data_IF_466636851113
#
_entry.id   IF_466636851113
#
_cell.length_a   1.000
_cell.length_b   1.000
_cell.length_c   1.000
_cell.angle_alpha   90.00
_cell.angle_beta   90.00
_cell.angle_gamma   90.00
#
_symmetry.space_group_name_H-M   'P 1'
#
loop_
_entity.id
_entity.type
_entity.pdbx_description
1 polymer ?
#
# COMPACT_ATOMS: atom_id res chain seq x y z
N UNK A 1 -8.36 13.58 10.69
CA UNK A 1 -8.14 12.51 11.59
C UNK A 1 -6.64 12.39 11.03
N UNK A 2 -4.91 12.27 11.63
CA UNK A 2 -4.06 11.61 10.91
C UNK A 2 -4.04 10.60 10.61
N UNK A 3 -3.07 9.80 9.70
CA UNK A 3 -2.65 8.52 9.11
C UNK A 3 -1.28 9.06 9.21
N UNK A 4 -0.29 8.07 9.68
CA UNK A 4 0.80 7.57 9.36
C UNK A 4 0.84 6.50 8.04
N UNK A 5 1.65 6.35 6.92
CA UNK A 5 2.30 5.42 6.24
C UNK A 5 3.32 4.94 6.42
N UNK A 6 3.67 3.99 6.69
CA UNK A 6 5.62 3.08 6.36
C UNK A 6 4.80 1.99 4.79
N UNK A 7 6.01 2.35 4.38
CA UNK A 7 6.48 1.45 3.31
C UNK A 7 7.65 0.63 3.35
N UNK A 8 7.86 -0.63 3.55
CA UNK A 8 8.88 -1.39 3.07
C UNK A 8 8.89 -2.34 2.19
N UNK A 9 10.11 -2.72 1.33
CA UNK A 9 10.26 -3.53 0.07
C UNK A 9 10.98 -4.87 0.83
N UNK A 10 10.01 -6.08 1.09
CA UNK A 10 10.89 -7.63 0.90
C UNK A 10 11.15 -8.68 0.07
N UNK A 11 12.46 -9.06 -0.25
CA UNK A 11 12.56 -10.12 -1.31
C UNK A 11 11.52 -11.07 -0.92
N UNK A 12 11.26 -11.76 -1.89
CA UNK A 12 10.18 -13.22 -1.96
C UNK A 12 10.94 -14.15 -1.54
N UNK A 13 10.62 -15.27 -0.62
CA UNK A 13 11.14 -16.36 -0.63
C UNK A 13 12.55 -16.57 0.22
N UNK A 14 13.15 -17.57 0.26
CA UNK A 14 13.84 -18.32 1.09
C UNK A 14 15.43 -17.76 0.11
N UNK A 15 15.46 -17.25 -1.04
CA UNK A 15 16.55 -16.77 -1.81
C UNK A 15 17.63 -15.98 -1.57
N UNK A 16 17.11 -14.92 -0.43
CA UNK A 16 18.30 -14.04 -0.20
C UNK A 16 18.08 -13.00 1.09
N UNK A 17 18.88 -11.92 1.05
CA UNK A 17 18.34 -11.14 2.28
C UNK A 17 17.97 -9.53 1.23
N UNK A 18 18.17 -9.69 -0.01
CA UNK A 18 18.26 -8.57 -1.08
C UNK A 18 17.39 -8.62 -2.00
N UNK A 19 16.15 -7.59 -2.22
CA UNK A 19 15.69 -7.56 -3.75
C UNK A 19 16.69 -7.66 -5.06
N UNK A 20 16.38 -8.40 -6.14
CA UNK A 20 17.19 -8.27 -7.47
C UNK A 20 16.75 -8.42 -8.49
N UNK A 21 17.11 -7.61 -9.45
CA UNK A 21 16.42 -7.32 -10.64
C UNK A 21 15.66 -8.11 -11.26
N UNK A 22 14.27 -8.31 -11.75
CA UNK A 22 13.65 -9.21 -12.40
C UNK A 22 12.93 -10.58 -11.23
N UNK A 23 13.24 -10.38 -10.06
CA UNK A 23 13.11 -11.03 -8.90
C UNK A 23 11.67 -10.91 -8.27
N UNK A 24 10.70 -11.39 -7.85
CA UNK A 24 9.41 -11.19 -7.22
C UNK A 24 9.65 -10.67 -5.93
N UNK A 25 9.26 -9.45 -5.49
CA UNK A 25 9.31 -8.98 -4.44
C UNK A 25 7.99 -8.51 -3.67
N UNK A 26 8.13 -8.14 -2.26
CA UNK A 26 7.06 -8.11 -2.01
C UNK A 26 6.59 -6.22 -0.89
N UNK A 27 5.86 -5.17 -1.87
CA UNK A 27 5.97 -4.47 -0.86
C UNK A 27 4.69 -4.13 0.06
N UNK A 28 5.64 -4.14 1.15
CA UNK A 28 4.05 -3.99 2.59
C UNK A 28 4.24 -2.84 3.03
N UNK A 29 3.17 -2.07 2.66
CA UNK A 29 2.62 -1.16 3.08
C UNK A 29 1.83 -1.50 4.80
N UNK A 30 1.79 -0.62 5.39
CA UNK A 30 1.22 -0.19 6.96
C UNK A 30 0.61 0.91 7.00
N UNK A 31 -0.68 1.25 7.07
CA UNK A 31 -1.56 2.59 7.63
C UNK A 31 -2.04 2.12 8.52
N UNK A 32 -1.02 3.46 9.86
CA UNK A 32 -1.47 3.30 10.84
C UNK A 32 -2.35 4.85 11.27
N UNK A 33 -3.42 5.11 12.18
CA UNK A 33 -4.10 6.04 12.84
C UNK A 33 -3.44 6.61 13.82
N UNK A 34 -2.85 7.78 13.83
CA UNK A 34 -1.81 8.35 15.12
C UNK A 34 -2.75 8.88 16.01
N UNK A 35 -4.51 9.64 15.41
CA UNK A 35 -5.06 9.74 16.42
C UNK A 35 -6.26 8.80 16.76
N UNK A 36 -6.78 8.24 17.92
CA UNK A 36 -7.81 7.54 18.07
C UNK A 36 -9.01 8.39 18.09
N UNK A 37 -10.36 8.29 17.12
CA UNK A 37 -11.16 8.95 16.81
C UNK A 37 -12.34 7.73 17.15
N UNK A 38 -12.78 7.88 18.34
CA UNK A 38 -14.09 6.94 18.96
C UNK A 38 -15.47 7.12 18.62
N UNK A 39 -15.37 8.90 17.69
CA UNK A 39 -17.11 8.84 16.88
C UNK A 39 -16.96 9.41 15.77
N UNK A 40 -16.60 7.93 15.03
CA UNK A 40 -16.95 8.11 13.61
C UNK A 40 -17.49 7.08 12.72
N UNK A 41 -18.77 6.69 13.06
CA UNK A 41 -19.39 6.10 12.30
C UNK A 41 -20.11 6.17 11.41
N UNK A 42 -19.97 6.02 10.26
CA UNK A 42 -19.17 5.12 9.38
C UNK A 42 -17.75 5.05 9.73
N UNK A 43 -16.17 4.07 10.01
CA UNK A 43 -14.91 4.46 10.50
C UNK A 43 -14.63 4.93 8.82
N UNK A 44 -13.57 6.20 8.59
CA UNK A 44 -12.94 6.32 7.44
C UNK A 44 -12.13 5.39 6.81
N UNK A 45 -13.17 5.18 5.64
CA UNK A 45 -12.33 4.53 4.71
C UNK A 45 -10.94 5.15 3.87
N UNK A 46 -10.15 4.80 3.50
CA UNK A 46 -8.80 5.06 2.93
C UNK A 46 -8.49 4.81 1.50
N UNK A 47 -8.26 5.03 0.25
CA UNK A 47 -7.60 4.39 -0.85
C UNK A 47 -6.59 4.20 -0.65
N UNK A 48 -5.58 3.56 -0.74
CA UNK A 48 -4.06 3.15 -1.48
C UNK A 48 -3.93 3.17 -2.75
N UNK A 49 -3.12 4.17 -3.76
CA UNK A 49 -2.43 3.67 -4.60
C UNK A 49 -0.80 4.13 -5.08
N UNK A 50 -0.20 2.47 -5.55
CA UNK A 50 0.89 2.88 -5.92
C UNK A 50 1.37 3.54 -6.99
N UNK A 51 2.24 4.18 -7.14
CA UNK A 51 2.68 5.20 -7.87
C UNK A 51 3.89 5.08 -8.23
N UNK A 52 4.13 3.93 -9.10
CA UNK A 52 6.06 3.31 -9.42
C UNK A 52 6.56 4.05 -10.12
N UNK A 53 7.75 4.14 -10.35
CA UNK A 53 8.12 4.32 -11.48
C UNK A 53 8.51 3.13 -12.13
N UNK A 54 7.89 3.04 -13.60
CA UNK A 54 7.77 1.86 -14.61
C UNK A 54 9.10 1.82 -15.38
N UNK A 55 10.08 2.51 -14.74
CA UNK A 55 11.31 2.20 -15.56
C UNK A 55 12.30 1.64 -14.73
N UNK A 56 12.18 1.48 -13.20
CA UNK A 56 12.71 0.64 -12.10
C UNK A 56 11.50 -0.57 -11.15
N UNK A 57 10.47 -0.23 -11.67
CA UNK A 57 9.40 -1.13 -10.80
C UNK A 57 8.38 -1.45 -11.02
N UNK A 58 8.14 -3.00 -11.58
CA UNK A 58 6.99 -3.20 -12.29
C UNK A 58 6.11 -3.86 -10.95
N UNK A 59 4.41 -3.23 -10.69
CA UNK A 59 3.74 -3.59 -9.85
C UNK A 59 2.76 -4.59 -10.17
N UNK A 60 2.94 -6.27 -9.89
CA UNK A 60 2.46 -7.04 -10.74
C UNK A 60 1.14 -6.94 -9.83
N UNK A 61 0.05 -7.07 -10.41
CA UNK A 61 -1.28 -7.21 -10.04
C UNK A 61 -2.27 -5.78 -9.55
N UNK A 62 -2.89 -5.69 -8.43
CA UNK A 62 -3.37 -4.43 -7.97
C UNK A 62 -2.31 -3.61 -7.65
N UNK A 63 -2.97 -2.09 -8.20
CA UNK A 63 -2.07 -1.22 -7.88
C UNK A 63 -2.96 -0.55 -7.02
N UNK A 64 -3.76 -0.40 -6.67
CA UNK A 64 -4.82 0.08 -5.55
C UNK A 64 -6.11 -0.58 -4.79
N UNK A 65 -6.04 -0.26 -3.59
CA UNK A 65 -7.33 -0.60 -3.35
C UNK A 65 -8.12 0.19 -1.87
N UNK A 66 -8.82 -0.49 -0.72
CA UNK A 66 -9.54 0.34 0.25
C UNK A 66 -8.80 -0.86 1.58
N UNK A 67 -8.49 0.04 2.54
CA UNK A 67 -8.19 0.18 3.78
C UNK A 67 -9.39 0.85 4.66
N UNK A 68 -9.50 -0.23 5.97
CA UNK A 68 -11.13 0.07 6.75
C UNK A 68 -10.15 -0.04 8.00
N UNK A 69 -9.65 0.86 8.60
CA UNK A 69 -9.21 1.20 10.06
C UNK A 69 -11.08 0.75 11.48
N UNK A 70 -11.58 -0.04 10.95
CA UNK A 70 -12.30 -0.37 11.96
C UNK A 70 -12.29 -0.79 13.67
N UNK A 71 -11.39 -1.52 13.78
CA UNK A 71 -11.52 -2.28 15.21
C UNK A 71 -9.61 -2.30 15.28
N UNK A 72 -9.21 -1.98 14.52
CA UNK A 72 -7.74 -1.78 14.45
C UNK A 72 -7.02 -0.58 14.14
N UNK A 73 -6.07 -0.07 14.43
CA UNK A 73 -5.48 1.43 14.49
C UNK A 73 -4.68 1.09 13.63
N UNK A 74 -4.24 -0.03 13.02
CA UNK A 74 -3.13 -0.63 12.06
C UNK A 74 -3.88 -1.27 11.07
N UNK A 75 -3.58 -1.31 9.54
CA UNK A 75 -3.66 -2.31 8.78
C UNK A 75 -2.75 -2.19 7.87
N UNK A 76 -2.23 -3.89 7.34
CA UNK A 76 -1.55 -3.16 6.50
C UNK A 76 -1.83 -4.37 5.15
N UNK A 77 -1.65 -4.03 3.74
CA UNK A 77 -1.42 -4.76 2.92
C UNK A 77 -0.07 -5.10 1.98
N UNK A 78 0.22 -6.18 1.16
CA UNK A 78 1.50 -6.65 0.49
C UNK A 78 0.80 -6.30 -0.69
N UNK A 79 1.77 -5.91 -1.47
CA UNK A 79 1.65 -5.72 -3.06
C UNK A 79 3.06 -6.47 -3.83
N UNK A 80 2.67 -7.44 -4.94
CA UNK A 80 3.86 -7.63 -5.09
C UNK A 80 4.44 -6.60 -6.36
N UNK A 81 5.69 -6.78 -6.13
CA UNK A 81 6.53 -5.36 -7.32
C UNK A 81 7.45 -6.06 -7.52
N UNK A 82 8.34 -6.01 -8.75
CA UNK A 82 9.59 -6.41 -9.18
C UNK A 82 10.18 -5.26 -9.53
N UNK A 83 11.39 -4.86 -9.43
CA UNK A 83 12.73 -4.01 -9.62
C UNK A 83 12.94 -4.49 -10.94
N UNK A 84 12.69 -3.84 -11.93
CA UNK A 84 13.60 -4.09 -12.82
C UNK A 84 15.15 -3.50 -13.52
N UNK A 85 15.50 -2.60 -12.66
CA UNK A 85 16.84 -2.70 -12.94
C UNK A 85 17.76 -2.78 -11.24
N UNK A 86 18.96 -2.68 -11.80
CA UNK A 86 20.12 -3.25 -10.36
C UNK A 86 19.81 -1.89 -9.86
N UNK A 87 20.56 -1.65 -8.49
CA UNK A 87 21.10 -0.85 -7.82
C UNK A 87 20.08 -0.42 -6.82
N UNK A 88 20.03 0.88 -5.95
CA UNK A 88 19.83 1.00 -4.70
C UNK A 88 18.27 1.96 -5.49
N UNK A 89 17.16 1.13 -5.65
CA UNK A 89 15.81 1.71 -6.31
C UNK A 89 15.15 2.62 -5.15
N UNK A 90 14.91 4.27 -5.41
CA UNK A 90 13.58 4.56 -4.34
C UNK A 90 12.60 3.77 -4.41
N UNK A 91 11.64 3.74 -3.28
CA UNK A 91 10.50 2.38 -3.18
C UNK A 91 9.55 3.54 -3.64
N UNK A 92 8.78 2.80 -4.26
CA UNK A 92 7.69 2.80 -5.05
C UNK A 92 6.64 4.12 -4.12
N UNK A 93 6.53 5.14 -4.92
CA UNK A 93 5.60 6.33 -3.89
C UNK A 93 4.28 5.65 -3.84
N UNK A 94 3.47 5.92 -2.53
CA UNK A 94 2.61 5.10 -2.05
C UNK A 94 1.75 6.69 -1.68
N UNK A 95 0.28 7.14 -2.45
CA UNK A 95 -0.92 7.81 -1.99
C UNK A 95 -2.03 7.47 -1.61
N UNK A 96 -2.20 8.09 -0.67
CA UNK A 96 -3.14 7.80 0.51
C UNK A 96 -4.57 9.27 0.17
N UNK A 97 -5.45 8.63 -0.14
CA UNK A 97 -6.94 9.55 0.17
C UNK A 97 -7.85 8.64 0.66
N UNK A 98 -8.70 9.91 1.17
CA UNK A 98 -10.79 9.67 1.25
C UNK A 98 -11.06 8.89 0.68
N UNK A 99 -10.97 7.55 0.76
CA UNK A 99 -12.32 6.77 -0.60
C UNK A 99 -13.48 7.33 0.21
N UNK A 100 -14.61 7.67 -1.06
CA UNK A 100 -16.09 8.23 -1.42
C UNK A 100 -16.83 7.18 -2.29
N UNK A 101 -17.58 6.39 -1.61
CA UNK A 101 -18.08 5.21 -2.62
C UNK A 101 -19.17 5.90 -3.50
N UNK A 102 -19.06 5.39 -4.49
CA UNK A 102 -20.33 5.59 -5.57
C UNK A 102 -21.61 5.53 -5.05
N UNK A 103 -22.70 6.90 -5.25
CA UNK A 103 -24.10 6.63 -4.62
C UNK A 103 -24.60 5.63 -5.55
N UNK A 104 -24.61 4.58 -5.75
CA UNK A 104 -25.70 3.81 -6.42
C UNK A 104 -27.18 4.15 -6.46
N UNK A 105 -27.49 4.83 -7.27
CA UNK A 105 -28.91 5.79 -7.75
C UNK A 105 -29.33 4.23 -8.48
N UNK A 106 -30.31 3.14 -7.60
CA UNK A 106 -31.25 2.56 -7.97
C UNK A 106 -32.13 3.05 -8.97
N UNK A 107 -32.15 2.62 -10.36
CA UNK A 107 -33.15 3.33 -11.50
C UNK A 107 -34.02 2.03 -11.36
#
# INVERSE_FOLDING_TARGET
TMFMVSSKVEASGTGGEFCRAGSMCHLCLTVIRVLPNTNKNPPPQLMYEVLADQSMWAVCGRTAGIVTLDTQERQSVTLDVMPLTSGYLPLPVVRLSRYIPAIETKN
#
